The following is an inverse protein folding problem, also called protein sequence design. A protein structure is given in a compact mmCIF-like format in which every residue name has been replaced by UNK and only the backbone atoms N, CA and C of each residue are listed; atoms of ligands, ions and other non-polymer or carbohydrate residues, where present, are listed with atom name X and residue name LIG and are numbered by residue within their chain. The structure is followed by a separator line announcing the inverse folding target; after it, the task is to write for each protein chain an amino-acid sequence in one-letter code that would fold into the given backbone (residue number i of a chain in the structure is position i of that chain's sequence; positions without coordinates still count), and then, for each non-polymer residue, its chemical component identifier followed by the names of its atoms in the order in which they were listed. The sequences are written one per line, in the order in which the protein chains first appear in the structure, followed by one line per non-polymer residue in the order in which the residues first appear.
data_IF_667370763944
#
_entry.id   IF_667370763944
#
_cell.length_a   1.000
_cell.length_b   1.000
_cell.length_c   1.000
_cell.angle_alpha   90.00
_cell.angle_beta   90.00
_cell.angle_gamma   90.00
#
_symmetry.space_group_name_H-M   'P 1'
#
loop_
_entity.id
_entity.type
_entity.pdbx_description
1 polymer ?
#
# COMPACT_ATOMS: atom_id res chain seq x y z
N UNK A 1 -23.88 -26.36 -23.89
CA UNK A 1 -22.41 -26.63 -22.78
C UNK A 1 -23.49 -25.96 -21.49
N UNK A 2 -22.97 -26.43 -20.12
CA UNK A 2 -23.69 -25.68 -19.61
C UNK A 2 -23.08 -24.61 -18.63
N UNK A 3 -21.84 -23.89 -19.16
CA UNK A 3 -21.58 -22.62 -18.84
C UNK A 3 -21.85 -21.64 -19.33
N UNK A 4 -22.65 -21.75 -20.14
CA UNK A 4 -23.66 -21.03 -21.17
C UNK A 4 -25.20 -20.53 -20.41
N UNK A 5 -24.98 -21.10 -18.93
CA UNK A 5 -26.54 -20.54 -18.65
C UNK A 5 -25.79 -19.43 -17.67
N UNK A 6 -26.72 -18.38 -17.98
CA UNK A 6 -26.33 -16.89 -17.15
C UNK A 6 -26.85 -17.12 -15.54
N UNK A 7 -27.94 -18.00 -15.10
CA UNK A 7 -28.07 -17.96 -13.74
C UNK A 7 -27.38 -18.96 -12.99
N UNK A 8 -26.51 -19.25 -12.07
CA UNK A 8 -27.28 -17.60 -11.34
C UNK A 8 -25.38 -17.10 -11.18
N UNK A 9 -24.92 -15.98 -12.32
CA UNK A 9 -23.64 -16.06 -12.38
C UNK A 9 -23.13 -14.07 -11.49
N UNK A 10 -24.47 -13.89 -11.13
CA UNK A 10 -24.34 -12.91 -10.06
C UNK A 10 -24.19 -13.22 -8.37
N UNK A 11 -24.92 -14.55 -8.34
CA UNK A 11 -24.34 -14.99 -7.13
C UNK A 11 -23.00 -15.56 -7.09
N UNK A 12 -22.91 -16.42 -7.98
CA UNK A 12 -21.43 -16.62 -8.45
C UNK A 12 -20.32 -15.63 -8.31
N UNK A 13 -20.32 -14.50 -8.96
CA UNK A 13 -19.17 -13.30 -8.57
C UNK A 13 -19.21 -12.46 -7.55
N UNK A 14 -20.74 -12.55 -6.77
CA UNK A 14 -20.42 -11.98 -5.13
C UNK A 14 -19.77 -13.06 -4.33
N UNK A 15 -20.57 -14.06 -4.64
CA UNK A 15 -19.38 -15.15 -3.23
C UNK A 15 -17.80 -15.50 -3.39
N UNK A 16 -17.42 -15.11 -4.80
CA UNK A 16 -15.81 -15.35 -5.22
C UNK A 16 -15.73 -14.43 -4.43
N UNK A 17 -16.06 -13.12 -5.02
CA UNK A 17 -15.53 -11.39 -4.61
C UNK A 17 -15.19 -11.38 -2.96
N UNK A 18 -16.57 -11.64 -2.22
CA UNK A 18 -16.65 -11.84 -0.78
C UNK A 18 -16.17 -12.68 0.16
N UNK A 19 -15.53 -13.81 -0.51
CA UNK A 19 -14.36 -15.00 -0.52
C UNK A 19 -12.87 -14.31 -0.42
N UNK A 20 -12.45 -13.57 -1.74
CA UNK A 20 -11.00 -12.99 -2.10
C UNK A 20 -10.80 -12.02 -0.89
N UNK A 21 -12.04 -11.36 -1.01
CA UNK A 21 -12.12 -9.84 0.75
C UNK A 21 -11.53 -10.29 1.63
N UNK A 22 -12.67 -11.52 2.17
CA UNK A 22 -12.11 -11.80 3.50
C UNK A 22 -10.69 -12.58 3.83
N UNK A 23 -10.83 -13.26 2.46
CA UNK A 23 -9.27 -14.04 3.15
C UNK A 23 -8.22 -13.47 2.68
N UNK A 24 -8.01 -12.32 1.78
CA UNK A 24 -6.73 -11.53 1.00
C UNK A 24 -6.77 -9.81 1.92
N UNK A 25 -7.42 -9.30 2.38
CA UNK A 25 -7.70 -8.45 3.30
C UNK A 25 -7.08 -8.38 4.62
N UNK A 26 -6.92 -9.36 5.48
CA UNK A 26 -5.94 -9.43 6.51
C UNK A 26 -4.71 -9.60 6.26
N UNK A 27 -4.54 -10.59 5.32
CA UNK A 27 -3.42 -10.81 4.41
C UNK A 27 -2.47 -9.91 4.26
N UNK A 28 -3.09 -8.85 3.11
CA UNK A 28 -2.18 -7.48 2.51
C UNK A 28 -2.04 -6.92 4.26
N UNK A 29 -3.33 -6.48 5.22
CA UNK A 29 -3.31 -5.44 6.04
C UNK A 29 -2.04 -5.95 7.44
N UNK A 30 -1.57 -7.76 7.33
CA UNK A 30 -0.47 -7.42 7.90
C UNK A 30 1.00 -7.37 7.21
N UNK A 31 0.67 -6.45 6.33
CA UNK A 31 2.68 -6.37 6.20
C UNK A 31 3.28 -5.20 6.26
N UNK A 32 4.38 -5.82 7.53
CA UNK A 32 4.80 -4.64 7.68
C UNK A 32 6.33 -3.64 6.49
N UNK A 33 5.72 -2.40 6.31
CA UNK A 33 6.46 -1.30 5.20
C UNK A 33 8.38 -1.49 5.78
N UNK A 34 8.59 -2.46 4.65
CA UNK A 34 10.36 -2.47 4.87
C UNK A 34 11.18 -1.31 4.65
N UNK A 35 10.22 0.52 4.81
CA UNK A 35 10.94 1.12 5.25
C UNK A 35 10.08 2.10 5.76
N UNK A 36 10.39 3.00 7.27
CA UNK A 36 9.26 3.52 7.86
C UNK A 36 9.22 4.70 6.81
N UNK A 37 7.80 5.24 6.34
CA UNK A 37 7.85 6.78 6.06
C UNK A 37 8.72 7.40 6.72
N UNK A 38 9.58 8.00 6.06
CA UNK A 38 10.68 9.27 6.74
C UNK A 38 10.03 9.90 7.23
N UNK A 39 9.08 10.69 8.43
CA UNK A 39 8.33 11.55 9.12
C UNK A 39 9.21 11.98 10.05
N UNK A 40 10.33 10.51 10.77
CA UNK A 40 11.68 11.47 11.37
C UNK A 40 12.73 12.71 10.69
N UNK A 41 12.56 12.28 9.36
CA UNK A 41 13.12 13.11 8.49
C UNK A 41 12.45 14.61 8.10
N UNK A 42 11.59 14.85 8.68
CA UNK A 42 10.91 16.40 8.26
C UNK A 42 11.53 17.42 9.53
N UNK A 43 11.54 16.80 10.83
CA UNK A 43 11.66 17.52 12.14
C UNK A 43 13.57 17.68 12.14
N UNK A 44 14.38 16.65 11.87
CA UNK A 44 15.79 16.61 11.98
C UNK A 44 16.64 17.13 10.88
N UNK A 45 15.99 18.02 9.44
CA UNK A 45 16.19 17.87 8.39
C UNK A 45 16.68 19.88 8.47
N UNK A 46 16.25 20.63 9.40
CA UNK A 46 16.34 21.96 9.57
C UNK A 46 17.23 22.83 10.08
N UNK A 47 17.70 22.03 11.10
CA UNK A 47 18.56 22.32 11.80
C UNK A 47 19.79 22.69 11.40
N UNK A 48 20.71 22.18 10.45
CA UNK A 48 22.23 22.60 9.84
C UNK A 48 22.88 22.01 9.04
N UNK A 49 21.97 22.47 7.75
CA UNK A 49 22.16 23.73 6.68
C UNK A 49 23.15 24.41 6.69
N UNK A 50 24.56 23.94 7.45
CA UNK A 50 25.91 25.65 7.47
C UNK A 50 26.05 25.43 5.77
N UNK A 51 25.42 26.79 5.12
CA UNK A 51 26.30 27.15 4.06
C UNK A 51 27.87 26.99 3.54
N UNK A 52 27.78 25.88 2.96
CA UNK A 52 28.92 25.76 2.13
C UNK A 52 29.45 27.09 1.57
N UNK A 53 30.81 27.32 2.94
CA UNK A 53 31.90 28.74 2.48
C UNK A 53 32.74 28.22 1.98
N UNK A 54 32.76 29.08 0.20
CA UNK A 54 33.85 28.66 -0.54
C UNK A 54 35.14 29.30 -0.01
N UNK A 55 35.86 28.50 -0.49
CA UNK A 55 37.47 29.23 0.59
C UNK A 55 38.14 30.40 -0.16
N UNK A 56 37.94 31.08 -0.67
CA UNK A 56 38.06 32.46 -1.83
C UNK A 56 37.50 33.60 -1.43
N UNK A 57 37.14 33.72 -0.52
CA UNK A 57 37.46 34.95 0.70
C UNK A 57 37.96 34.92 1.25
#
# INVERSE_FOLDING_TARGET
MPQLNPDPWFLVLTSTWLTYTIILQPKILSYLPTNTPSQDNKNNKIINAKPWTWPWT
#
